data_IF_615474658692
#
_entry.id   IF_615474658692
#
_cell.length_a   1.000
_cell.length_b   1.000
_cell.length_c   1.000
_cell.angle_alpha   90.00
_cell.angle_beta   90.00
_cell.angle_gamma   90.00
#
_symmetry.space_group_name_H-M   'P 1'
#
loop_
_entity.id
_entity.type
_entity.pdbx_description
1 polymer ?
#
# COMPACT_ATOMS: atom_id res chain seq x y z
N UNK A 1 3.87 34.07 12.96
CA UNK A 1 2.49 33.26 13.39
C UNK A 1 2.44 32.56 12.26
N UNK A 2 2.40 31.51 13.04
CA UNK A 2 2.21 30.04 11.94
C UNK A 2 1.06 30.02 11.65
N UNK A 3 0.70 29.12 10.56
CA UNK A 3 -0.60 28.72 9.41
C UNK A 3 -0.32 27.02 10.71
N UNK A 4 -1.15 27.25 11.67
CA UNK A 4 -1.50 26.03 11.94
C UNK A 4 -3.08 25.91 11.68
N UNK A 5 -2.65 25.43 10.24
CA UNK A 5 -4.47 25.05 9.43
C UNK A 5 -4.92 23.66 11.13
N UNK A 6 -5.51 23.30 11.58
CA UNK A 6 -6.60 23.16 12.53
C UNK A 6 -7.00 21.49 11.95
N UNK A 7 -6.33 20.80 11.66
CA UNK A 7 -6.49 19.60 10.67
C UNK A 7 -7.65 18.81 11.64
N UNK A 8 -9.14 19.00 10.70
CA UNK A 8 -10.25 18.04 11.62
C UNK A 8 -10.51 17.36 11.58
N UNK A 9 -10.37 15.98 12.37
CA UNK A 9 -10.70 14.28 11.60
C UNK A 9 -11.80 14.50 11.53
N UNK A 10 -12.26 13.81 10.21
CA UNK A 10 -13.79 13.51 10.15
C UNK A 10 -14.46 13.86 8.84
N UNK A 11 -14.11 14.77 8.02
CA UNK A 11 -14.31 15.45 7.11
C UNK A 11 -14.18 14.41 5.69
N UNK A 12 -13.69 13.46 5.69
CA UNK A 12 -13.63 11.84 5.18
C UNK A 12 -13.42 11.04 6.27
N UNK A 13 -14.37 10.02 5.94
CA UNK A 13 -14.66 9.17 7.36
C UNK A 13 -13.31 8.84 8.05
N UNK A 14 -12.83 7.15 8.88
CA UNK A 14 -11.91 6.93 9.86
C UNK A 14 -10.72 6.42 8.70
N UNK A 15 -10.21 8.02 8.52
CA UNK A 15 -9.17 7.58 7.49
C UNK A 15 -7.51 8.35 8.53
N UNK A 16 -6.85 7.46 8.59
CA UNK A 16 -5.78 8.34 9.57
C UNK A 16 -4.69 8.71 8.23
N UNK A 17 -4.76 9.96 7.50
CA UNK A 17 -3.72 10.17 6.53
C UNK A 17 -2.60 11.13 7.44
N UNK A 18 -1.48 9.92 7.62
CA UNK A 18 -0.16 10.05 7.99
C UNK A 18 0.57 10.80 6.31
N UNK A 19 -0.29 12.00 6.30
CA UNK A 19 0.75 12.79 5.11
C UNK A 19 2.12 13.60 5.50
N UNK A 20 3.26 12.28 5.51
CA UNK A 20 4.28 12.77 6.03
C UNK A 20 4.83 13.78 4.81
N UNK A 21 5.14 15.30 4.63
CA UNK A 21 5.55 15.73 3.52
C UNK A 21 7.18 15.28 3.90
N UNK A 22 8.15 14.36 3.05
CA UNK A 22 9.05 14.06 3.05
C UNK A 22 9.71 15.59 2.33
N UNK A 23 9.86 16.69 2.07
CA UNK A 23 10.18 17.80 1.52
C UNK A 23 11.35 17.80 1.71
N UNK A 24 12.10 17.06 3.00
CA UNK A 24 13.32 17.22 3.39
C UNK A 24 14.67 16.62 2.91
N UNK A 25 14.04 15.14 3.00
CA UNK A 25 14.70 14.07 2.24
C UNK A 25 15.22 13.83 0.48
N UNK A 26 14.05 14.55 -0.48
CA UNK A 26 14.01 14.60 -1.53
C UNK A 26 13.64 16.34 -2.27
N UNK A 27 14.99 16.84 -2.20
CA UNK A 27 14.58 18.41 -2.45
C UNK A 27 13.19 18.65 -3.79
N UNK A 28 12.35 19.30 -3.08
CA UNK A 28 11.13 19.91 -3.57
C UNK A 28 10.01 18.87 -4.37
N UNK A 29 9.67 17.56 -3.86
CA UNK A 29 8.47 16.64 -4.46
C UNK A 29 7.90 16.50 -3.02
N UNK A 30 6.72 16.66 -3.47
CA UNK A 30 5.49 16.06 -2.38
C UNK A 30 5.43 14.78 -2.51
N UNK A 31 4.90 14.14 -1.74
CA UNK A 31 4.57 12.44 -1.28
C UNK A 31 3.14 12.37 -0.95
N UNK A 32 2.73 11.54 -1.33
CA UNK A 32 1.08 11.64 -0.82
C UNK A 32 1.18 9.81 -0.42
N UNK A 33 0.88 9.57 1.33
CA UNK A 33 1.04 8.29 1.57
C UNK A 33 -0.54 8.39 2.18
N UNK A 34 -0.75 7.43 1.55
CA UNK A 34 -2.39 6.81 2.27
C UNK A 34 -2.31 5.49 2.95
N UNK A 35 -2.82 5.37 3.93
CA UNK A 35 -2.83 4.77 4.80
C UNK A 35 -3.99 4.16 5.18
N UNK A 36 -4.63 2.60 5.10
CA UNK A 36 -5.78 2.51 5.06
C UNK A 36 -5.52 0.86 6.32
N UNK A 37 -6.17 1.23 7.59
CA UNK A 37 -6.95 -0.05 7.66
C UNK A 37 -8.07 -0.11 8.59
N UNK A 38 -9.35 -1.12 7.41
CA UNK A 38 -10.41 -0.74 7.88
C UNK A 38 -11.12 -1.90 7.87
N UNK A 39 -11.83 -2.34 8.97
CA UNK A 39 -12.62 -3.56 8.95
C UNK A 39 -13.03 -4.54 8.36
N UNK A 40 -13.21 -5.75 7.26
CA UNK A 40 -13.33 -6.07 6.23
C UNK A 40 -15.06 -6.47 6.12
N UNK A 41 -16.00 -5.54 6.93
CA UNK A 41 -17.12 -5.15 6.95
C UNK A 41 -17.98 -3.98 6.95
N UNK A 42 -17.81 -3.38 6.44
CA UNK A 42 -18.90 -2.52 6.38
C UNK A 42 -19.97 -2.84 5.80
N UNK A 43 -21.24 -2.59 7.50
CA UNK A 43 -22.69 -2.80 6.56
C UNK A 43 -22.90 -2.77 5.46
N UNK A 44 -23.03 -3.38 4.59
CA UNK A 44 -23.75 -3.80 3.21
C UNK A 44 -22.73 -3.80 1.94
N UNK A 45 -21.19 -4.27 1.85
CA UNK A 45 -20.49 -4.51 1.42
C UNK A 45 -19.51 -5.75 1.57
N UNK A 46 -19.53 -6.60 0.71
CA UNK A 46 -17.84 -7.49 1.09
C UNK A 46 -16.68 -7.09 0.65
N UNK A 47 -15.59 -8.07 0.94
CA UNK A 47 -14.81 -7.50 0.82
C UNK A 47 -13.81 -7.29 -0.25
N UNK A 48 -14.62 -7.91 -1.60
CA UNK A 48 -14.15 -7.61 -3.24
C UNK A 48 -14.37 -6.11 -3.43
N UNK A 49 -15.92 -5.74 -3.07
CA UNK A 49 -16.27 -5.10 -3.93
C UNK A 49 -15.74 -3.84 -2.45
N UNK A 50 -15.39 -3.81 -1.19
CA UNK A 50 -15.09 -2.84 -0.85
C UNK A 50 -13.51 -2.40 -1.57
N UNK A 51 -12.72 -3.48 -1.19
CA UNK A 51 -10.96 -3.08 -2.06
C UNK A 51 -11.49 -2.54 -3.21
N UNK A 52 -11.76 -2.81 -4.42
CA UNK A 52 -12.24 -2.29 -5.59
C UNK A 52 -12.56 -0.70 -5.46
N UNK A 53 -14.18 -0.31 -4.91
CA UNK A 53 -14.36 1.04 -4.59
C UNK A 53 -13.35 2.08 -4.14
N UNK A 54 -12.33 1.18 -3.20
CA UNK A 54 -11.38 2.09 -2.43
C UNK A 54 -10.18 2.19 -3.88
N UNK A 55 -9.72 1.28 -4.17
CA UNK A 55 -8.85 0.90 -5.38
C UNK A 55 -9.23 1.78 -6.42
N UNK A 56 -10.48 2.25 -6.67
CA UNK A 56 -11.33 3.55 -8.00
C UNK A 56 -11.01 5.14 -7.19
N UNK A 57 -11.19 4.65 -5.89
CA UNK A 57 -11.14 6.46 -5.07
C UNK A 57 -9.65 6.53 -5.39
N UNK A 58 -8.75 5.86 -4.64
CA UNK A 58 -7.35 6.01 -4.95
C UNK A 58 -6.92 6.47 -6.41
N UNK A 59 -7.66 5.56 -7.53
CA UNK A 59 -7.07 6.19 -9.05
C UNK A 59 -7.30 7.53 -9.16
N UNK A 60 -8.83 7.64 -8.70
CA UNK A 60 -9.64 9.24 -8.59
C UNK A 60 -8.82 10.62 -7.96
N UNK A 61 -8.13 10.49 -6.96
CA UNK A 61 -7.17 11.26 -6.02
C UNK A 61 -5.62 11.59 -6.76
N UNK A 62 -5.13 10.29 -7.11
CA UNK A 62 -4.19 10.91 -8.31
C UNK A 62 -4.11 11.00 -9.11
N UNK A 63 -5.56 11.65 -9.61
CA UNK A 63 -6.23 12.12 -11.08
C UNK A 63 -5.87 13.53 -10.68
N UNK A 64 -6.63 14.07 -9.34
CA UNK A 64 -6.60 15.17 -9.02
C UNK A 64 -5.28 15.72 -8.72
N UNK A 65 -4.55 14.90 -8.39
CA UNK A 65 -2.95 15.50 -7.92
C UNK A 65 -2.26 15.98 -9.00
N UNK A 66 -2.36 15.29 -10.05
CA UNK A 66 -1.95 15.04 -11.75
C UNK A 66 -2.59 16.40 -12.07
N UNK A 67 -4.19 16.72 -11.83
CA UNK A 67 -4.41 17.27 -12.33
C UNK A 67 -4.02 19.20 -11.91
N UNK A 68 -3.66 19.12 -10.31
CA UNK A 68 -2.71 20.33 -9.58
C UNK A 68 -1.25 20.49 -10.08
N UNK A 69 -1.08 19.39 -11.03
CA UNK A 69 0.45 19.74 -11.45
C UNK A 69 1.28 18.67 -10.72
N UNK A 70 0.96 18.15 -10.08
CA UNK A 70 1.86 16.72 -9.42
C UNK A 70 2.11 15.65 -10.44
N UNK A 71 3.64 15.59 -11.04
CA UNK A 71 3.68 14.50 -11.91
C UNK A 71 3.32 12.85 -11.35
N UNK A 72 2.34 11.96 -12.27
CA UNK A 72 2.38 10.72 -11.76
C UNK A 72 3.72 9.74 -10.96
N UNK A 73 4.76 9.83 -11.43
CA UNK A 73 5.96 9.47 -10.98
C UNK A 73 6.24 10.01 -9.82
N UNK A 74 5.87 11.15 -9.05
CA UNK A 74 6.29 11.58 -7.84
C UNK A 74 5.32 11.14 -6.81
N UNK A 75 4.25 10.60 -7.26
CA UNK A 75 2.92 10.25 -6.71
C UNK A 75 3.13 8.48 -5.96
N UNK A 76 3.56 8.26 -5.22
CA UNK A 76 3.60 6.73 -4.57
C UNK A 76 2.85 6.82 -3.89
N UNK A 77 1.66 6.03 -3.81
CA UNK A 77 0.69 5.70 -2.69
C UNK A 77 1.40 4.25 -1.86
N UNK A 78 0.97 4.57 -0.33
CA UNK A 78 1.52 3.55 0.35
C UNK A 78 0.46 2.95 1.37
N UNK A 79 0.64 1.87 1.20
CA UNK A 79 -0.75 0.76 1.71
C UNK A 79 -0.22 0.11 2.69
N UNK A 80 -1.32 -0.53 4.03
CA UNK A 80 -0.89 -1.11 5.07
C UNK A 80 -1.75 -1.82 5.20
N UNK A 81 -1.79 -3.42 5.70
CA UNK A 81 -2.85 -4.52 5.91
C UNK A 81 -3.45 -4.44 4.98
N UNK A 82 -5.07 -4.06 4.99
CA UNK A 82 -6.00 -3.72 3.96
C UNK A 82 -5.75 -3.01 2.67
N UNK A 83 -5.52 -2.09 2.82
CA UNK A 83 -4.46 -0.61 2.44
C UNK A 83 -3.56 -1.01 1.28
N UNK A 84 -2.42 -1.85 1.69
CA UNK A 84 -2.06 -2.89 0.59
C UNK A 84 -2.55 -3.59 -0.26
N UNK A 85 -3.62 -3.94 0.13
CA UNK A 85 -4.59 -4.97 -0.57
C UNK A 85 -4.89 -3.80 -1.98
N UNK A 86 -5.78 -2.60 -1.43
CA UNK A 86 -6.18 -1.57 -2.23
C UNK A 86 -5.28 -0.63 -2.67
N UNK A 87 -3.60 -0.58 -2.42
CA UNK A 87 -2.76 0.06 -3.41
C UNK A 87 -2.48 -0.68 -4.63
N UNK A 88 -1.79 -2.42 -4.77
CA UNK A 88 -1.70 -3.48 -5.30
C UNK A 88 -2.67 -3.13 -6.36
N UNK A 89 -4.25 -3.52 -5.98
CA UNK A 89 -5.42 -3.27 -6.91
C UNK A 89 -5.67 -2.17 -7.60
N UNK A 90 -5.10 -1.22 -7.09
CA UNK A 90 -5.24 0.00 -8.19
C UNK A 90 -3.86 -0.12 -9.03
N UNK A 91 -2.79 -0.27 -8.83
CA UNK A 91 -1.63 -0.14 -9.69
C UNK A 91 -1.67 -1.68 -10.97
N UNK A 92 -2.93 -2.33 -10.31
CA UNK A 92 -3.16 -3.74 -11.21
C UNK A 92 -4.36 -3.01 -12.18
N UNK A 93 -5.21 -2.32 -11.62
CA UNK A 93 -5.72 -1.99 -12.30
C UNK A 93 -5.84 -0.69 -13.56
N UNK A 94 -4.89 0.16 -12.84
CA UNK A 94 -4.58 1.42 -13.67
C UNK A 94 -3.24 1.52 -13.77
N UNK A 95 -2.39 0.82 -14.50
CA UNK A 95 -0.28 0.77 -14.28
C UNK A 95 -0.24 2.15 -14.68
N UNK A 96 -1.17 2.81 -15.68
CA UNK A 96 -0.90 4.00 -15.93
C UNK A 96 -1.12 5.58 -15.16
N UNK A 97 -1.93 4.67 -14.47
CA UNK A 97 -2.60 6.03 -13.51
C UNK A 97 -1.92 5.68 -12.23
N UNK A 98 -0.94 4.72 -11.80
CA UNK A 98 -1.12 4.05 -10.15
C UNK A 98 0.52 3.23 -10.73
N UNK A 99 1.97 4.28 -11.00
CA UNK A 99 2.89 4.05 -11.22
C UNK A 99 4.09 2.40 -10.61
N UNK A 100 3.37 3.17 -9.11
CA UNK A 100 4.62 2.37 -8.26
C UNK A 100 3.87 2.70 -7.26
N UNK A 101 3.60 1.51 -6.00
CA UNK A 101 2.86 1.67 -4.50
C UNK A 101 4.52 1.23 -3.94
N UNK A 102 3.83 1.54 -2.32
CA UNK A 102 4.79 0.67 -1.22
C UNK A 102 3.47 -0.32 -0.46
N UNK A 103 3.26 -1.51 -0.24
CA UNK A 103 2.86 -2.24 0.72
C UNK A 103 3.69 -2.63 1.76
N UNK A 104 2.67 -3.08 2.30
CA UNK A 104 3.01 -3.30 4.49
C UNK A 104 2.37 -4.17 4.69
N UNK A 105 2.58 -5.59 5.33
CA UNK A 105 2.07 -6.31 6.43
C UNK A 105 0.34 -6.78 5.13
N UNK A 106 0.69 -7.12 4.42
CA UNK A 106 -0.36 -7.30 3.32
C UNK A 106 -1.52 -7.98 3.85
N UNK A 107 -2.74 -7.81 4.00
CA UNK A 107 -3.70 -8.67 4.60
C UNK A 107 -5.34 -8.74 3.97
N UNK A 108 -5.56 -9.48 3.45
CA UNK A 108 -6.62 -9.87 2.74
C UNK A 108 -8.13 -10.67 3.67
N UNK A 109 -7.40 -10.80 4.95
CA UNK A 109 -7.74 -12.03 5.59
C UNK A 109 -8.40 -11.66 7.13
N UNK A 110 -8.99 -11.85 7.99
CA UNK A 110 -9.15 -11.26 9.75
C UNK A 110 -7.89 -12.84 10.06
N UNK A 111 -7.57 -12.72 11.67
CA UNK A 111 -6.69 -12.94 12.13
C UNK A 111 -6.51 -14.76 12.10
N UNK A 112 -5.38 -15.45 11.98
CA UNK A 112 -5.34 -16.57 12.10
C UNK A 112 -5.58 -17.46 13.41
N UNK A 113 -6.39 -18.79 12.97
CA UNK A 113 -6.42 -19.57 12.15
C UNK A 113 -7.44 -19.03 10.87
N UNK A 114 -7.10 -19.38 9.74
CA UNK A 114 -8.08 -18.87 8.53
C UNK A 114 -9.43 -19.92 8.60
N UNK A 115 -9.92 -19.32 7.96
CA UNK A 115 -11.47 -20.49 7.68
C UNK A 115 -11.28 -20.50 6.02
N UNK A 116 -11.74 -22.01 5.28
CA UNK A 116 -11.76 -22.31 4.24
C UNK A 116 -11.68 -21.16 3.22
N UNK A 117 -12.66 -20.43 3.60
CA UNK A 117 -12.79 -18.91 2.66
C UNK A 117 -12.17 -18.02 2.59
N UNK A 118 -11.59 -18.04 3.53
CA UNK A 118 -10.29 -16.99 3.73
C UNK A 118 -8.84 -17.18 2.94
N UNK A 119 -8.69 -18.72 2.91
CA UNK A 119 -7.38 -19.10 2.90
C UNK A 119 -7.87 -19.38 1.08
N UNK A 120 -9.16 -19.63 0.52
CA UNK A 120 -9.92 -19.52 -1.08
C UNK A 120 -9.60 -17.96 -1.46
N UNK A 121 -9.52 -16.70 -0.52
CA UNK A 121 -9.26 -15.43 -1.17
C UNK A 121 -8.15 -15.12 -1.14
N UNK A 122 -7.01 -15.54 -0.36
CA UNK A 122 -5.77 -15.50 -0.67
C UNK A 122 -5.23 -15.84 -1.90
N UNK A 123 -5.55 -17.47 -1.92
CA UNK A 123 -5.34 -18.36 -2.85
C UNK A 123 -5.65 -17.07 -4.47
N UNK A 124 -6.88 -17.17 -4.48
CA UNK A 124 -7.40 -16.59 -5.53
C UNK A 124 -6.80 -14.64 -5.83
N UNK A 125 -6.68 -14.00 -4.87
CA UNK A 125 -5.80 -12.75 -4.79
C UNK A 125 -4.49 -13.51 -5.61
N UNK A 126 -3.66 -13.92 -4.74
CA UNK A 126 -2.12 -14.19 -5.35
C UNK A 126 -1.98 -15.04 -6.80
N UNK A 127 -3.09 -15.90 -6.88
CA UNK A 127 -3.34 -16.10 -8.84
C UNK A 127 -3.93 -15.39 -9.75
N UNK A 128 -4.73 -14.42 -9.31
CA UNK A 128 -4.74 -12.87 -10.12
C UNK A 128 -3.39 -11.99 -10.13
N UNK A 129 -2.99 -11.82 -9.56
CA UNK A 129 -1.68 -10.92 -9.21
C UNK A 129 0.08 -11.93 -9.78
N UNK A 130 0.33 -12.88 -9.77
CA UNK A 130 1.23 -13.89 -10.42
C UNK A 130 0.84 -13.50 -12.11
N UNK A 131 0.14 -13.60 -12.71
CA UNK A 131 -0.43 -13.74 -14.03
C UNK A 131 -0.83 -12.14 -14.62
N UNK A 132 -0.16 -11.09 -14.01
CA UNK A 132 -0.23 -9.98 -14.80
C UNK A 132 0.73 -9.84 -15.67
N UNK A 133 0.38 -9.36 -16.77
CA UNK A 133 1.41 -9.05 -17.90
C UNK A 133 2.07 -7.89 -18.10
N UNK A 134 2.02 -7.07 -16.97
CA UNK A 134 2.32 -5.91 -17.05
C UNK A 134 3.25 -5.73 -15.95
N UNK A 135 5.19 -5.64 -15.88
CA UNK A 135 5.60 -5.45 -14.40
C UNK A 135 5.20 -4.57 -13.64
N UNK A 136 5.01 -5.23 -12.15
CA UNK A 136 4.23 -4.59 -11.30
C UNK A 136 5.99 -3.47 -10.64
N UNK A 137 5.94 -2.27 -10.41
CA UNK A 137 6.59 -1.47 -9.49
C UNK A 137 6.45 -1.52 -7.90
N UNK A 138 6.70 -2.14 -7.68
CA UNK A 138 6.23 -2.23 -5.99
C UNK A 138 7.29 -2.63 -4.92
N UNK A 139 6.90 -2.52 -3.95
CA UNK A 139 8.34 -2.33 -2.65
C UNK A 139 7.42 -2.87 -1.84
N UNK A 140 6.86 -4.44 -1.50
CA UNK A 140 6.06 -5.25 -0.28
C UNK A 140 7.23 -5.88 0.64
N UNK A 141 6.65 -5.00 2.01
CA UNK A 141 6.96 -5.93 3.28
C UNK A 141 5.84 -6.67 3.91
N UNK A 142 6.55 -7.72 4.68
CA UNK A 142 5.37 -8.66 5.19
C UNK A 142 6.65 -8.72 6.50
N UNK A 143 5.58 -9.17 7.60
CA UNK A 143 6.30 -8.86 8.97
C UNK A 143 6.17 -10.98 9.17
N UNK A 144 7.33 -11.21 9.78
CA UNK A 144 7.45 -12.22 9.92
C UNK A 144 6.71 -13.38 10.97
N UNK A 145 6.22 -12.18 11.99
CA UNK A 145 5.75 -12.67 13.17
C UNK A 145 3.80 -12.03 12.83
N UNK A 146 3.34 -11.68 11.60
CA UNK A 146 2.01 -11.28 11.52
C UNK A 146 0.96 -12.23 11.41
N UNK A 147 0.12 -11.96 12.72
CA UNK A 147 -0.81 -12.62 13.22
C UNK A 147 -1.91 -12.82 12.03
N UNK A 148 -2.13 -11.84 10.79
CA UNK A 148 -2.96 -12.32 9.98
C UNK A 148 -2.49 -12.57 9.12
N UNK A 149 -1.14 -12.58 8.49
CA UNK A 149 -1.04 -13.02 7.18
C UNK A 149 1.06 -13.04 7.19
N UNK A 150 1.23 -13.72 7.47
CA UNK A 150 3.38 -14.10 7.92
C UNK A 150 3.71 -13.68 6.22
N UNK A 151 5.07 -13.38 6.52
CA UNK A 151 5.99 -13.36 5.16
C UNK A 151 5.55 -14.45 4.53
N UNK A 152 5.83 -15.85 5.40
CA UNK A 152 5.43 -16.87 4.37
C UNK A 152 4.08 -17.39 3.50
N UNK A 153 3.22 -17.31 4.39
CA UNK A 153 1.93 -16.84 4.20
C UNK A 153 1.95 -15.95 2.56
N UNK A 154 2.86 -14.88 2.65
CA UNK A 154 2.63 -13.93 1.43
C UNK A 154 4.09 -14.33 0.34
N UNK A 155 4.88 -15.77 0.10
CA UNK A 155 5.63 -16.07 -0.31
C UNK A 155 5.47 -15.62 -1.58
N UNK A 156 3.90 -16.10 -2.30
CA UNK A 156 3.51 -15.97 -3.62
C UNK A 156 4.39 -14.18 -4.56
N UNK A 157 4.55 -13.48 -3.62
CA UNK A 157 4.87 -12.13 -3.98
C UNK A 157 6.43 -12.44 -4.63
N UNK A 158 7.39 -13.57 -4.21
CA UNK A 158 8.45 -13.46 -4.83
C UNK A 158 8.12 -13.94 -6.49
N UNK A 159 7.21 -13.98 -7.10
CA UNK A 159 6.66 -15.03 -8.20
C UNK A 159 6.11 -14.11 -9.20
N UNK A 160 5.58 -12.47 -8.34
CA UNK A 160 4.90 -11.65 -9.32
C UNK A 160 6.15 -10.30 -9.68
N UNK A 161 6.10 -10.73 -11.06
CA UNK A 161 6.99 -9.81 -11.82
C UNK A 161 6.96 -8.36 -11.65
N UNK A 162 8.19 -7.64 -11.43
CA UNK A 162 8.61 -6.03 -10.66
C UNK A 162 8.39 -5.90 -9.23
N UNK A 163 7.73 -7.04 -8.74
CA UNK A 163 7.45 -6.99 -7.00
C UNK A 163 9.41 -7.00 -6.33
N UNK A 164 9.65 -6.24 -5.77
CA UNK A 164 10.87 -5.87 -4.48
C UNK A 164 10.03 -6.60 -3.07
N UNK A 165 10.12 -8.12 -2.46
CA UNK A 165 9.62 -8.77 -1.24
C UNK A 165 10.82 -8.92 -0.28
N UNK A 166 9.84 -7.97 0.58
CA UNK A 166 11.21 -8.10 2.13
C UNK A 166 10.11 -8.49 3.05
N UNK A 167 11.39 -9.26 4.13
CA UNK A 167 11.06 -10.09 5.12
C UNK A 167 11.29 -8.43 6.09
N UNK A 168 10.59 -8.51 7.12
CA UNK A 168 10.57 -8.11 8.41
C UNK A 168 10.52 -8.46 9.98
N UNK A 169 11.18 -7.88 11.01
CA UNK A 169 11.14 -8.80 11.73
C UNK A 169 9.53 -8.13 12.31
N UNK A 170 9.09 -8.55 13.56
CA UNK A 170 8.18 -8.32 14.03
C UNK A 170 6.26 -8.76 13.84
N UNK A 171 5.55 -8.27 14.56
CA UNK A 171 4.21 -8.78 14.47
C UNK A 171 3.48 -7.29 13.02
N UNK A 172 2.34 -7.26 13.09
CA UNK A 172 1.82 -6.63 11.66
C UNK A 172 1.90 -5.37 11.88
N UNK A 173 2.72 -4.76 12.78
CA UNK A 173 3.06 -3.17 12.78
C UNK A 173 4.30 -3.25 12.13
N UNK A 174 5.14 -4.06 12.03
CA UNK A 174 6.46 -4.25 11.72
C UNK A 174 6.88 -3.13 10.80
N UNK A 175 5.87 -2.13 10.17
CA UNK A 175 6.61 -1.32 8.91
C UNK A 175 6.93 -0.23 9.63
N UNK A 176 7.03 0.16 11.11
CA UNK A 176 7.77 0.63 11.66
C UNK A 176 9.42 0.88 11.84
N UNK A 177 9.49 -0.47 11.80
CA UNK A 177 11.20 -0.98 11.23
C UNK A 177 11.71 0.02 10.14
N UNK A 178 10.82 0.14 8.75
CA UNK A 178 11.42 1.02 7.79
C UNK A 178 12.03 2.42 7.89
N UNK A 179 11.60 2.73 9.52
CA UNK A 179 12.11 3.95 9.32
C UNK A 179 12.92 4.39 10.42
N UNK A 180 13.45 2.85 10.87
CA UNK A 180 14.44 2.83 12.46
C UNK A 180 15.94 1.59 11.53
N UNK A 181 15.91 1.07 10.62
CA UNK A 181 16.30 0.31 10.06
C UNK A 181 17.31 0.99 9.04
N UNK A 182 18.62 1.17 9.12
CA UNK A 182 18.95 2.16 7.57
C UNK A 182 19.37 1.96 6.44
N UNK A 183 19.29 0.22 6.41
CA UNK A 183 19.00 -0.57 5.17
C UNK A 183 17.40 -0.05 4.58
N UNK A 184 16.41 -0.40 5.47
CA UNK A 184 15.66 0.10 4.87
C UNK A 184 15.06 1.34 4.01
N UNK A 185 15.45 2.16 5.29
CA UNK A 185 15.05 3.65 4.56
C UNK A 185 16.29 3.88 3.14
N UNK A 186 17.03 3.10 2.90
CA UNK A 186 18.29 3.24 1.78
C UNK A 186 17.26 2.70 1.24
N UNK A 187 16.86 1.53 1.11
CA UNK A 187 16.09 0.49 0.31
C UNK A 187 14.53 1.63 -0.48
N UNK A 188 14.28 2.04 0.44
CA UNK A 188 12.90 3.14 0.35
C UNK A 188 13.54 4.03 -0.73
N UNK A 189 14.22 5.08 -0.06
CA UNK A 189 14.51 5.82 -1.15
C UNK A 189 14.93 5.62 -2.32
N UNK A 190 15.66 4.60 -2.96
CA UNK A 190 16.11 4.36 -3.94
C UNK A 190 15.27 3.74 -4.59
N UNK A 191 14.08 3.07 -3.98
CA UNK A 191 13.19 2.66 -4.73
C UNK A 191 12.50 4.11 -5.14
N UNK A 192 11.86 5.04 -4.40
CA UNK A 192 11.44 6.53 -4.99
C UNK A 192 12.47 6.94 -5.86
N UNK A 193 13.67 7.01 -5.57
CA UNK A 193 14.67 8.02 -6.90
C UNK A 193 14.38 7.05 -7.65
N UNK A 194 14.09 6.03 -8.31
CA UNK A 194 14.37 5.67 -9.28
C UNK A 194 12.87 5.82 -10.18
N UNK A 195 11.42 5.85 -9.39
CA UNK A 195 10.40 6.24 -9.98
C UNK A 195 10.55 7.60 -10.54
N UNK A 196 11.58 8.03 -10.11
CA UNK A 196 11.84 10.11 -10.54
C UNK A 196 12.36 9.90 -11.89
N UNK A 197 13.46 8.87 -12.34
CA UNK A 197 13.88 8.75 -13.73
C UNK A 197 13.00 8.31 -14.84
#
# INVERSE_FOLDING_TARGET
MDNQKKYTPGLLGPWYSLASEFSELIKEKKIYLYYFCKNRAQEGFDADTLRTMQANNLIKLVDAFVKEGVPRKQIIPVGHSGGATVVIEAMFKKPEKIVSVIATSWAVSGPKPWKAKDSQEIKRFAAKHKNNTNPFKALVYACDQDEFTSYEDQAFWNEVSGVDFVKLAGNHVCWFNLFTNKHEILRVIKFIQSNLD
#
